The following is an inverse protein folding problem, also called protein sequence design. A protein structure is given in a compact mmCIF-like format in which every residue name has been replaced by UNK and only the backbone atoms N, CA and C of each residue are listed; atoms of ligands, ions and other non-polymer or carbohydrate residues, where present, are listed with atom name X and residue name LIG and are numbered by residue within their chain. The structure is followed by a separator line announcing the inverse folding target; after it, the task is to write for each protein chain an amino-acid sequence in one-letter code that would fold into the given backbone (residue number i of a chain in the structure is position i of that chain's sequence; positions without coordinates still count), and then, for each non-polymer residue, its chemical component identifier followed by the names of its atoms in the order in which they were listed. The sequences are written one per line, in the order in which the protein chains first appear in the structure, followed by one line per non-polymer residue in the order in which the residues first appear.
data_IF_079404909905
#
_entry.id   IF_079404909905
#
_cell.length_a   1.000
_cell.length_b   1.000
_cell.length_c   1.000
_cell.angle_alpha   90.00
_cell.angle_beta   90.00
_cell.angle_gamma   90.00
#
_symmetry.space_group_name_H-M   'P 1'
#
loop_
_entity.id
_entity.type
_entity.pdbx_description
1 polymer ?
#
# COMPACT_ATOMS: atom_id res chain seq x y z
N UNK A 1 -4.39 -15.99 -5.45
CA UNK A 1 -4.18 -15.39 -4.54
C UNK A 1 -3.77 -13.79 -5.05
N UNK A 2 -4.20 -12.94 -4.89
CA UNK A 2 -4.00 -11.22 -5.51
C UNK A 2 -3.11 -10.35 -4.29
N UNK A 3 -3.13 -9.49 -5.00
CA UNK A 3 -2.04 -8.43 -3.97
C UNK A 3 -3.01 -6.91 -4.51
N UNK A 4 -3.40 -5.93 -3.96
CA UNK A 4 -3.84 -4.85 -4.12
C UNK A 4 -2.92 -4.08 -4.75
N UNK A 5 -2.50 -2.63 -5.57
CA UNK A 5 -1.93 -1.78 -5.42
C UNK A 5 -2.12 -1.01 -6.22
N UNK A 6 -1.51 0.28 -6.22
CA UNK A 6 -1.83 1.82 -7.09
C UNK A 6 -0.74 1.66 -8.12
N UNK A 7 -0.90 1.92 -9.16
CA UNK A 7 0.70 1.99 -10.06
C UNK A 7 -0.29 3.24 -11.04
N UNK A 8 0.87 3.57 -11.70
CA UNK A 8 0.61 4.59 -12.90
C UNK A 8 0.50 4.46 -14.37
N UNK A 9 -0.16 4.82 -15.07
CA UNK A 9 -0.52 4.32 -16.67
C UNK A 9 0.27 5.05 -17.44
N UNK A 10 0.25 4.82 -18.50
CA UNK A 10 0.91 5.59 -19.44
C UNK A 10 0.68 7.18 -19.68
N UNK A 11 -0.47 7.75 -19.44
CA UNK A 11 -0.81 8.80 -18.82
C UNK A 11 0.13 9.68 -17.92
N UNK A 12 0.72 8.63 -16.90
CA UNK A 12 1.56 9.09 -15.48
C UNK A 12 -0.38 8.76 -14.34
N UNK A 13 -1.47 8.73 -15.06
CA UNK A 13 -2.15 8.50 -13.37
C UNK A 13 -2.31 7.47 -12.90
N UNK A 14 -2.54 7.88 -11.71
CA UNK A 14 -2.75 6.71 -10.66
C UNK A 14 -3.86 5.64 -10.91
N UNK A 15 -3.92 4.56 -10.84
CA UNK A 15 -4.76 3.59 -10.89
C UNK A 15 -4.53 2.57 -9.94
N UNK A 16 -6.03 2.48 -9.71
CA UNK A 16 -5.79 0.97 -8.63
C UNK A 16 -5.82 -0.54 -9.92
N UNK A 17 -4.98 -0.99 -9.08
CA UNK A 17 -4.74 -2.71 -9.60
C UNK A 17 -4.49 -3.42 -8.75
N UNK A 18 -4.44 -5.33 -9.39
CA UNK A 18 -4.56 -6.19 -9.03
C UNK A 18 -3.24 -7.01 -9.35
N UNK A 19 -2.26 -7.34 -7.90
CA UNK A 19 -1.34 -7.94 -8.71
C UNK A 19 -1.71 -9.81 -8.70
N UNK A 20 -1.58 -10.28 -9.76
CA UNK A 20 -1.98 -11.59 -10.05
C UNK A 20 -0.75 -12.66 -10.01
N UNK A 21 -0.06 -13.62 -9.66
CA UNK A 21 1.05 -13.82 -10.20
C UNK A 21 2.26 -13.16 -10.08
N UNK A 22 2.96 -12.43 -11.11
CA UNK A 22 3.94 -11.64 -12.05
C UNK A 22 3.38 -10.43 -12.59
N UNK A 23 1.70 -10.20 -13.14
CA UNK A 23 1.26 -9.68 -13.47
C UNK A 23 0.46 -8.64 -13.01
N UNK A 24 0.22 -7.21 -13.29
CA UNK A 24 -0.78 -6.25 -12.95
C UNK A 24 -1.97 -6.11 -14.06
N UNK A 25 -2.62 -5.84 -13.21
CA UNK A 25 -4.16 -5.80 -13.90
C UNK A 25 -4.93 -4.08 -13.37
N UNK A 26 -4.84 -3.46 -14.42
CA UNK A 26 -5.69 -2.24 -14.26
C UNK A 26 -7.26 -2.96 -13.97
N UNK A 27 -7.32 -2.47 -12.60
CA UNK A 27 -9.24 -2.43 -12.32
C UNK A 27 -9.81 -1.09 -12.27
N UNK A 28 -9.29 -0.59 -12.52
CA UNK A 28 -10.01 1.20 -12.27
C UNK A 28 -11.16 1.41 -13.58
N UNK A 29 -11.57 0.63 -14.21
CA UNK A 29 -12.74 0.57 -14.62
C UNK A 29 -14.22 0.07 -14.05
N UNK A 30 -13.74 -0.40 -12.89
CA UNK A 30 -14.88 -1.03 -12.03
C UNK A 30 -14.26 0.00 -10.48
N UNK A 31 -13.55 0.27 -10.09
CA UNK A 31 -13.34 0.94 -8.96
C UNK A 31 -12.24 2.00 -9.09
N UNK A 32 -12.24 2.79 -7.84
CA UNK A 32 -11.82 4.38 -8.66
C UNK A 32 -10.36 4.13 -7.59
N UNK A 33 -10.09 3.49 -6.66
CA UNK A 33 -8.78 4.00 -5.90
C UNK A 33 -8.92 2.68 -4.81
N UNK A 34 -7.60 2.59 -4.29
CA UNK A 34 -8.12 1.69 -3.67
C UNK A 34 -8.06 1.48 -2.23
N UNK A 35 -8.10 3.11 -1.97
CA UNK A 35 -8.83 3.62 -0.55
C UNK A 35 -10.35 3.23 -1.21
N UNK A 36 -10.89 3.77 -1.98
CA UNK A 36 -12.28 3.31 -2.36
C UNK A 36 -12.77 2.03 -1.72
N UNK A 37 -12.08 0.80 -2.58
CA UNK A 37 -12.05 -0.15 -2.44
C UNK A 37 -11.84 -1.00 -0.85
N UNK A 38 -10.96 -0.29 0.15
CA UNK A 38 -10.60 -0.62 1.08
C UNK A 38 -11.99 0.10 1.97
N UNK A 39 -12.67 1.27 1.95
CA UNK A 39 -13.68 1.86 2.45
C UNK A 39 -15.30 1.16 2.53
N UNK A 40 -15.05 0.09 0.74
CA UNK A 40 -16.23 -0.86 1.35
C UNK A 40 -15.93 -2.42 0.81
N UNK A 41 -14.76 -2.34 1.92
CA UNK A 41 -14.45 -3.83 1.68
C UNK A 41 -15.24 -4.90 2.12
N UNK A 42 -16.29 -5.33 2.70
CA UNK A 42 -17.23 -5.96 3.00
C UNK A 42 -17.83 -6.19 1.63
N UNK A 43 -17.92 -5.34 0.37
CA UNK A 43 -19.12 -6.00 -0.79
C UNK A 43 -17.90 -6.11 -1.65
N UNK A 44 -16.47 -4.95 -1.74
CA UNK A 44 -15.42 -5.36 -2.93
C UNK A 44 -14.92 -6.78 -2.66
N UNK A 45 -14.54 -6.83 -1.62
CA UNK A 45 -13.79 -8.48 -1.59
C UNK A 45 -13.92 -9.24 -2.32
N UNK A 46 -15.19 -9.86 -2.18
CA UNK A 46 -15.46 -10.87 -2.92
C UNK A 46 -15.43 -10.98 -4.63
N UNK A 47 -15.98 -9.66 -4.70
CA UNK A 47 -15.65 -9.50 -6.40
C UNK A 47 -13.69 -9.66 -6.84
N UNK A 48 -13.17 -8.81 -5.91
CA UNK A 48 -11.99 -9.08 -6.18
C UNK A 48 -11.25 -10.12 -6.20
N UNK A 49 -12.19 -11.52 -5.71
CA UNK A 49 -11.55 -12.45 -4.94
C UNK A 49 -12.00 -13.40 -6.53
N UNK A 50 -13.40 -12.82 -7.45
CA UNK A 50 -13.40 -13.89 -8.53
C UNK A 50 -12.69 -12.98 -9.43
N UNK A 51 -12.42 -11.72 -9.49
CA UNK A 51 -11.88 -11.34 -10.89
C UNK A 51 -9.79 -11.75 -10.90
N UNK A 52 -9.82 -12.04 -9.42
CA UNK A 52 -8.05 -13.01 -8.94
C UNK A 52 -8.13 -14.06 -9.86
N UNK A 53 -9.71 -14.93 -9.41
CA UNK A 53 -9.71 -16.69 -9.94
C UNK A 53 -9.75 -16.72 -11.47
N UNK A 54 -10.37 -15.65 -12.07
CA UNK A 54 -10.47 -15.54 -13.37
C UNK A 54 -9.39 -15.14 -14.05
N UNK A 55 -8.97 -14.19 -13.56
CA UNK A 55 -7.19 -14.00 -13.78
C UNK A 55 -6.26 -15.22 -14.11
N UNK A 56 -6.38 -15.95 -13.25
CA UNK A 56 -5.30 -17.13 -13.13
C UNK A 56 -5.70 -18.36 -14.07
N UNK A 57 -7.10 -17.86 -14.27
CA UNK A 57 -7.53 -19.15 -15.23
C UNK A 57 -7.48 -19.16 -16.86
N UNK A 58 -7.33 -17.81 -16.99
CA UNK A 58 -7.17 -17.22 -18.51
C UNK A 58 -5.86 -15.98 -18.68
N UNK A 59 -4.85 -16.77 -18.40
CA UNK A 59 -3.46 -15.91 -18.31
C UNK A 59 -3.23 -15.28 -19.87
N UNK A 60 -4.07 -15.27 -21.09
CA UNK A 60 -4.07 -14.36 -22.27
C UNK A 60 -4.47 -13.21 -21.74
N UNK A 61 -5.26 -12.96 -20.58
CA UNK A 61 -5.71 -11.41 -20.08
C UNK A 61 -4.36 -10.58 -20.28
N UNK A 62 -4.47 -9.13 -20.66
CA UNK A 62 -3.63 -7.85 -20.94
C UNK A 62 -2.79 -7.44 -19.66
N UNK A 63 -2.30 -8.06 -18.42
CA UNK A 63 -1.39 -7.60 -17.64
C UNK A 63 -0.38 -7.30 -17.79
N UNK A 64 0.08 -6.15 -17.00
CA UNK A 64 1.78 -5.97 -17.47
C UNK A 64 2.40 -6.21 -16.05
N UNK A 65 3.63 -6.64 -17.20
CA UNK A 65 4.79 -7.28 -15.49
C UNK A 65 4.90 -6.21 -14.28
N UNK A 66 5.34 -6.76 -13.67
CA UNK A 66 5.10 -5.55 -12.05
C UNK A 66 6.58 -4.93 -12.16
N UNK A 67 7.97 -5.27 -12.99
CA UNK A 67 8.54 -5.06 -13.34
C UNK A 67 8.51 -3.85 -14.23
N UNK A 68 7.58 -3.64 -14.92
CA UNK A 68 7.33 -3.19 -16.27
C UNK A 68 6.57 -1.98 -15.86
N UNK A 69 5.84 -1.59 -15.11
CA UNK A 69 4.74 -0.76 -13.88
C UNK A 69 5.68 0.22 -13.11
N UNK A 70 5.10 1.34 -13.15
CA UNK A 70 5.67 2.43 -11.87
C UNK A 70 4.58 2.23 -10.71
N UNK A 71 5.17 1.57 -9.90
CA UNK A 71 4.40 1.94 -8.63
C UNK A 71 4.22 2.89 -7.56
N UNK A 72 2.75 3.28 -7.52
CA UNK A 72 2.58 4.57 -6.50
C UNK A 72 2.65 3.78 -4.72
N UNK A 73 2.35 5.10 -4.07
CA UNK A 73 1.94 4.31 -2.22
C UNK A 73 0.46 3.70 -2.89
N UNK A 74 0.06 2.48 -2.07
CA UNK A 74 -1.06 1.94 -2.93
C UNK A 74 -1.95 2.60 -2.27
N UNK A 75 -2.07 3.20 -0.78
CA UNK A 75 -3.12 4.50 -0.49
C UNK A 75 -2.44 5.78 -0.43
N UNK A 76 -2.93 6.37 -1.45
CA UNK A 76 -2.21 7.83 -1.57
C UNK A 76 -2.68 8.78 -0.87
N UNK A 77 -3.96 8.85 -0.53
CA UNK A 77 -4.24 10.33 0.53
C UNK A 77 -5.49 9.80 1.67
N UNK A 78 -5.17 8.70 2.79
CA UNK A 78 -5.66 8.37 3.60
C UNK A 78 -5.99 9.59 4.26
N UNK A 79 -7.40 9.07 5.45
CA UNK A 79 -7.61 9.96 6.42
C UNK A 79 -6.79 10.93 7.54
N UNK A 80 -6.17 9.77 8.16
CA UNK A 80 -5.41 9.57 9.26
C UNK A 80 -4.18 8.77 9.36
N UNK A 81 -2.89 8.48 9.07
CA UNK A 81 -1.44 7.93 9.28
C UNK A 81 -0.98 8.04 11.15
N UNK A 82 -1.64 7.19 11.02
CA UNK A 82 -0.87 6.64 12.48
C UNK A 82 0.46 5.77 12.91
N UNK A 83 1.38 6.06 13.21
CA UNK A 83 2.90 5.35 13.46
C UNK A 83 3.04 4.97 14.73
N UNK A 84 3.03 3.57 14.50
CA UNK A 84 4.10 3.25 16.10
C UNK A 84 5.38 3.25 15.94
N UNK A 85 5.56 4.33 17.43
CA UNK A 85 7.54 4.82 17.26
C UNK A 85 7.58 3.74 18.39
N UNK A 86 9.43 3.61 17.96
CA UNK A 86 10.01 2.99 18.87
C UNK A 86 8.89 1.58 19.27
N UNK A 87 8.70 0.92 18.85
CA UNK A 87 7.97 -0.67 18.65
C UNK A 87 8.63 -1.69 18.43
N UNK A 88 10.35 -1.56 18.95
CA UNK A 88 10.66 -2.36 19.03
C UNK A 88 12.12 -2.63 20.17
N UNK A 89 12.70 -3.49 21.14
CA UNK A 89 13.71 -3.52 22.05
C UNK A 89 14.94 -2.46 21.70
N UNK A 90 15.47 -3.14 21.06
CA UNK A 90 16.74 -2.84 20.56
C UNK A 90 16.78 -1.40 19.95
N UNK A 91 15.42 -1.09 19.53
CA UNK A 91 15.62 0.54 18.82
C UNK A 91 14.83 1.54 20.06
N UNK A 92 13.90 0.63 21.42
CA UNK A 92 13.73 1.61 22.81
C UNK A 92 15.76 1.61 23.34
N UNK A 93 16.59 0.64 23.07
CA UNK A 93 17.74 0.88 23.70
C UNK A 93 18.68 1.79 23.33
N UNK A 94 18.61 1.91 21.71
CA UNK A 94 19.38 3.08 20.74
C UNK A 94 19.24 4.46 21.28
N UNK A 95 17.36 4.47 21.21
CA UNK A 95 16.87 5.67 21.79
C UNK A 95 17.04 6.34 22.89
N UNK A 96 17.01 5.30 24.16
CA UNK A 96 17.19 6.04 25.50
C UNK A 96 18.26 5.41 26.23
N UNK A 97 19.06 4.83 25.85
CA UNK A 97 20.12 4.01 26.52
C UNK A 97 19.59 2.75 27.14
N UNK A 98 18.61 2.70 27.75
CA UNK A 98 18.00 1.69 28.46
C UNK A 98 17.22 0.49 27.92
N UNK A 99 17.25 -0.27 28.34
CA UNK A 99 15.81 -1.49 27.78
C UNK A 99 14.75 -1.08 28.20
N UNK A 100 13.43 -1.46 27.20
CA UNK A 100 12.39 -0.98 27.68
C UNK A 100 11.76 -1.76 28.59
N UNK A 101 11.18 -1.34 29.70
CA UNK A 101 11.03 -2.09 30.96
C UNK A 101 10.02 -3.36 30.64
N UNK A 102 10.76 -4.42 31.20
CA UNK A 102 9.94 -5.55 30.97
C UNK A 102 8.47 -6.26 30.84
N UNK A 103 7.90 -5.28 31.77
CA UNK A 103 6.08 -5.17 32.06
C UNK A 103 5.66 -4.18 31.84
N UNK A 104 4.77 -4.44 30.93
CA UNK A 104 3.51 -3.11 29.96
C UNK A 104 4.29 -1.78 29.70
N UNK A 105 5.10 -2.05 28.03
CA UNK A 105 5.29 -1.07 27.65
C UNK A 105 4.28 -0.39 26.84
N UNK A 106 3.41 0.99 27.47
CA UNK A 106 2.76 1.31 26.57
C UNK A 106 3.21 1.34 24.76
N UNK A 107 2.07 1.52 24.59
CA UNK A 107 1.67 1.92 22.64
C UNK A 107 2.45 3.27 23.12
N UNK A 108 3.58 3.66 21.78
CA UNK A 108 4.06 5.08 21.60
C UNK A 108 3.04 5.50 20.09
N UNK A 109 2.11 6.12 19.98
CA UNK A 109 1.94 6.76 18.55
C UNK A 109 2.37 8.03 18.13
N UNK A 110 2.14 8.57 16.86
CA UNK A 110 2.15 9.99 16.47
C UNK A 110 1.64 10.01 15.43
N UNK A 111 1.29 10.91 14.98
CA UNK A 111 0.90 11.12 13.20
C UNK A 111 1.78 11.80 12.20
N UNK A 112 1.90 11.38 11.34
CA UNK A 112 2.74 11.76 10.04
C UNK A 112 1.51 11.99 9.00
N UNK A 113 1.69 13.89 8.39
CA UNK A 113 0.45 14.60 7.57
C UNK A 113 0.33 13.41 6.27
N UNK A 114 -0.94 13.26 5.53
CA UNK A 114 -1.22 12.09 4.96
C UNK A 114 -0.24 12.60 3.43
N UNK A 115 -1.59 13.59 3.05
CA UNK A 115 -1.21 13.83 1.58
C UNK A 115 0.24 14.52 1.47
N UNK A 116 0.75 15.09 2.57
CA UNK A 116 2.04 16.00 2.35
C UNK A 116 3.08 14.60 2.35
N UNK A 117 2.96 13.71 2.61
CA UNK A 117 4.37 12.74 3.14
C UNK A 117 4.18 11.42 2.91
N UNK A 118 3.17 10.81 1.91
CA UNK A 118 2.99 9.57 1.56
C UNK A 118 3.75 9.43 0.22
N UNK A 119 4.96 9.05 -0.19
CA UNK A 119 5.11 9.03 -1.43
C UNK A 119 5.24 7.26 -2.20
N UNK A 120 5.56 7.09 -3.53
CA UNK A 120 5.21 5.58 -3.87
C UNK A 120 6.71 5.16 -3.46
N UNK A 121 7.27 3.66 -4.01
CA UNK A 121 8.01 3.14 -3.92
C UNK A 121 9.04 3.90 -4.89
N UNK A 122 10.30 4.04 -4.57
CA UNK A 122 11.16 4.49 -5.12
C UNK A 122 11.12 5.78 -5.70
N UNK A 123 10.20 6.64 -5.12
CA UNK A 123 10.01 7.98 -5.38
C UNK A 123 11.21 8.44 -4.58
N UNK A 124 12.23 10.02 -5.10
CA UNK A 124 12.85 9.89 -5.06
C UNK A 124 12.24 11.09 -3.54
N UNK A 125 13.33 11.04 -2.05
CA UNK A 125 13.58 11.86 -0.92
C UNK A 125 13.68 13.09 -1.32
N UNK A 126 13.16 14.49 -1.24
CA UNK A 126 13.71 15.93 -0.94
C UNK A 126 14.35 15.80 0.63
N UNK A 127 15.80 15.80 0.51
CA UNK A 127 16.18 16.53 2.01
C UNK A 127 15.44 17.91 2.22
N UNK A 128 15.38 18.05 3.40
CA UNK A 128 15.29 19.64 3.77
C UNK A 128 16.71 20.05 3.91
N UNK A 129 16.37 21.73 3.88
CA UNK A 129 18.20 22.38 4.44
C UNK A 129 17.67 22.41 6.05
#
# INVERSE_FOLDING_TARGET
MFRLLTFRDNQGDNRPGILVDQSVYDIGEEFISVLEILNNWETTEKKLIEIGQQLVQHRNASGTPINEVTLAAPILYPGTLYCAGANYADHVLEMSGEPPPPENTKPYFFIKSTRGTIIGANEVIHLPE
#
